data_IF_818173659389
#
_entry.id   IF_818173659389
#
_cell.length_a   1.000
_cell.length_b   1.000
_cell.length_c   1.000
_cell.angle_alpha   90.00
_cell.angle_beta   90.00
_cell.angle_gamma   90.00
#
_symmetry.space_group_name_H-M   'P 1'
#
loop_
_entity.id
_entity.type
_entity.pdbx_description
1 polymer ?
#
# COMPACT_ATOMS: atom_id res chain seq x y z
N UNK A 1 12.97 15.48 -37.96
CA UNK A 1 11.72 14.86 -36.92
C UNK A 1 12.44 13.51 -36.45
N UNK A 2 12.17 13.06 -35.32
CA UNK A 2 12.29 11.56 -34.77
C UNK A 2 12.10 10.35 -35.29
N UNK A 3 11.39 10.26 -36.55
CA UNK A 3 11.18 9.06 -37.46
C UNK A 3 9.95 7.95 -36.53
N UNK A 4 9.53 8.55 -35.50
CA UNK A 4 8.76 7.88 -34.89
C UNK A 4 7.13 7.87 -35.10
N UNK A 5 6.60 6.69 -35.67
CA UNK A 5 4.93 6.52 -35.81
C UNK A 5 3.85 7.35 -34.78
N UNK A 6 3.15 8.54 -35.23
CA UNK A 6 2.71 8.94 -34.41
C UNK A 6 1.35 8.50 -33.45
N UNK A 7 1.16 7.38 -34.08
CA UNK A 7 -0.01 6.12 -33.01
C UNK A 7 0.69 5.35 -32.46
N UNK A 8 2.05 5.60 -32.05
CA UNK A 8 2.93 4.76 -31.02
C UNK A 8 3.48 5.22 -29.94
N UNK A 9 3.00 6.42 -30.10
CA UNK A 9 3.65 7.72 -28.60
C UNK A 9 2.55 8.32 -28.44
N UNK A 10 2.65 9.07 -27.39
CA UNK A 10 1.72 9.84 -26.19
C UNK A 10 0.73 8.98 -25.74
N UNK A 11 -0.53 10.02 -26.10
CA UNK A 11 -1.88 8.86 -25.53
C UNK A 11 -2.39 7.59 -26.68
N UNK A 12 -1.75 8.24 -28.03
CA UNK A 12 -2.60 7.73 -28.75
C UNK A 12 -1.59 6.02 -29.08
N UNK A 13 -0.50 5.90 -28.82
CA UNK A 13 0.44 4.79 -28.64
C UNK A 13 -0.08 4.03 -26.66
N UNK A 14 -0.44 4.18 -25.83
CA UNK A 14 -0.60 4.12 -24.94
C UNK A 14 -1.96 2.91 -24.66
N UNK A 15 -1.45 1.66 -24.50
CA UNK A 15 -2.12 0.54 -23.57
C UNK A 15 -3.08 0.81 -22.50
N UNK A 16 -2.68 1.81 -21.95
CA UNK A 16 -3.58 1.81 -20.58
C UNK A 16 -3.77 3.07 -20.23
N UNK A 17 -4.77 3.61 -19.79
CA UNK A 17 -5.34 4.92 -19.10
C UNK A 17 -5.48 5.25 -18.04
N UNK A 18 -5.30 6.27 -17.33
CA UNK A 18 -5.13 6.40 -15.65
C UNK A 18 -6.41 6.69 -16.06
N UNK A 19 -7.13 6.10 -14.69
CA UNK A 19 -8.49 6.53 -14.51
C UNK A 19 -9.08 7.75 -13.25
N UNK A 20 -7.60 7.61 -12.43
CA UNK A 20 -8.00 8.43 -11.11
C UNK A 20 -6.62 8.02 -10.43
N UNK A 21 -6.42 9.27 -9.66
CA UNK A 21 -5.50 9.21 -8.98
C UNK A 21 -5.79 9.39 -7.15
N UNK A 22 -5.53 8.72 -6.32
CA UNK A 22 -5.70 9.40 -5.11
C UNK A 22 -4.55 9.05 -3.96
N UNK A 23 -4.38 9.98 -3.15
CA UNK A 23 -3.54 9.84 -2.22
C UNK A 23 -3.51 8.31 -1.16
N UNK A 24 -2.91 7.26 -1.13
CA UNK A 24 -2.48 5.84 0.25
C UNK A 24 -3.83 6.79 1.33
N UNK A 25 -4.84 5.79 1.64
CA UNK A 25 -5.25 5.96 3.49
C UNK A 25 -4.03 6.25 4.10
N UNK A 26 -4.86 7.50 5.25
CA UNK A 26 -3.78 7.31 6.12
C UNK A 26 -3.53 6.16 6.82
N UNK A 27 -2.14 5.79 7.89
CA UNK A 27 -2.17 5.08 8.34
C UNK A 27 -2.80 5.05 9.46
N UNK A 28 -3.40 3.58 10.19
CA UNK A 28 -4.49 3.83 11.26
C UNK A 28 -3.38 3.90 12.33
N UNK A 29 -3.63 4.33 13.55
CA UNK A 29 -3.09 4.99 14.77
C UNK A 29 -2.62 3.26 15.49
N UNK A 30 -1.42 3.42 15.69
CA UNK A 30 -0.96 2.59 16.52
C UNK A 30 -1.67 2.00 17.94
N UNK A 31 -1.54 0.66 18.63
CA UNK A 31 -2.24 0.32 19.54
C UNK A 31 -1.33 -0.50 20.48
N UNK A 32 -1.24 0.34 21.61
CA UNK A 32 -1.01 -0.12 22.80
C UNK A 32 -1.23 -1.09 23.66
N UNK A 33 -0.70 -2.12 23.67
CA UNK A 33 -1.00 -3.83 24.63
C UNK A 33 -0.02 -3.51 25.95
N UNK A 34 -1.59 -3.37 26.65
CA UNK A 34 -1.18 -3.29 28.00
C UNK A 34 -1.63 -4.77 28.86
N UNK A 35 -0.86 -4.98 30.34
CA UNK A 35 -0.83 -5.71 31.24
C UNK A 35 0.61 -5.70 31.65
N UNK A 36 0.83 -7.04 32.62
CA UNK A 36 2.11 -7.59 32.58
C UNK A 36 2.81 -7.94 31.48
N UNK A 37 3.93 -8.03 31.87
CA UNK A 37 5.15 -8.13 30.77
C UNK A 37 4.84 -9.05 30.04
N UNK A 38 4.44 -10.50 30.70
CA UNK A 38 4.88 -12.25 29.89
C UNK A 38 3.22 -12.20 28.86
N UNK A 39 2.16 -11.43 29.64
CA UNK A 39 1.21 -11.68 29.18
C UNK A 39 1.10 -10.32 27.43
N UNK A 40 1.51 -9.28 28.18
CA UNK A 40 1.73 -8.30 26.77
C UNK A 40 1.74 -8.41 25.91
N UNK A 41 3.58 -9.54 26.32
CA UNK A 41 4.69 -10.00 24.88
C UNK A 41 3.79 -11.32 23.82
N UNK A 42 2.96 -12.00 25.25
CA UNK A 42 2.04 -13.24 24.22
C UNK A 42 0.63 -11.94 23.12
N UNK A 43 0.55 -11.27 23.53
CA UNK A 43 -0.82 -10.39 22.91
C UNK A 43 -0.18 -9.90 21.73
N UNK A 44 0.95 -8.87 21.98
CA UNK A 44 1.67 -8.64 21.18
C UNK A 44 2.19 -9.49 19.55
N UNK A 45 2.60 -10.87 20.37
CA UNK A 45 2.98 -11.54 19.01
C UNK A 45 1.93 -12.27 18.18
N UNK A 46 1.02 -12.31 18.99
CA UNK A 46 -0.58 -13.12 18.32
C UNK A 46 -0.91 -11.44 17.42
N UNK A 47 -1.06 -10.34 17.87
CA UNK A 47 -1.57 -9.07 17.02
C UNK A 47 -0.86 -8.74 15.98
N UNK A 48 0.93 -9.82 16.00
CA UNK A 48 1.83 -9.18 14.72
C UNK A 48 1.47 -10.13 13.36
N UNK A 49 1.22 -11.44 14.08
CA UNK A 49 0.86 -12.62 13.32
C UNK A 49 -0.46 -12.75 12.43
N UNK A 50 -1.95 -12.33 13.16
CA UNK A 50 -2.45 -12.10 12.93
C UNK A 50 -3.13 -11.24 11.88
N UNK A 51 -3.12 -10.04 12.40
CA UNK A 51 -3.56 -8.81 11.79
C UNK A 51 -2.42 -7.55 11.16
N UNK A 52 -1.35 -7.79 11.75
CA UNK A 52 -0.74 -6.72 11.05
C UNK A 52 0.01 -7.01 9.72
N UNK A 53 -0.17 -8.04 8.84
CA UNK A 53 -0.21 -8.46 7.67
C UNK A 53 -0.27 -7.48 6.82
N UNK A 54 0.21 -6.25 6.95
CA UNK A 54 1.00 -5.58 6.13
C UNK A 54 1.24 -6.00 4.70
N UNK A 55 0.65 -6.72 3.79
CA UNK A 55 1.18 -7.51 2.34
C UNK A 55 0.90 -8.88 2.65
#
# INVERSE_FOLDING_TARGET
ALGLPADQVGAAGAKTKINKYMPPPSRPPGKIVSGEVLEAAQKLVKLLREEAKVV
#
